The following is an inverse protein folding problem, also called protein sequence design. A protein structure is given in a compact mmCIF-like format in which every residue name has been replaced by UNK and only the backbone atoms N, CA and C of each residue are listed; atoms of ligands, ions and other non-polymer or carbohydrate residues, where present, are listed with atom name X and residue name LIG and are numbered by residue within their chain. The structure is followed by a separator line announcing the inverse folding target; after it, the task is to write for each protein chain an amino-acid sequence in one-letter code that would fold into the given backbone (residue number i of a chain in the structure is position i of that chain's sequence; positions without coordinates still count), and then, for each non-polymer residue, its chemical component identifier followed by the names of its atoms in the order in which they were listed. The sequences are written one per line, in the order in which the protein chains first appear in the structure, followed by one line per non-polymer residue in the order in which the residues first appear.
data_IF_257058899268
#
_entry.id   IF_257058899268
#
_cell.length_a   1.000
_cell.length_b   1.000
_cell.length_c   1.000
_cell.angle_alpha   90.00
_cell.angle_beta   90.00
_cell.angle_gamma   90.00
#
_symmetry.space_group_name_H-M   'P 1'
#
loop_
_entity.id
_entity.type
_entity.pdbx_description
1 polymer ?
#
# COMPACT_ATOMS: atom_id res chain seq x y z
N UNK A 1 4.30 4.56 -12.92
CA UNK A 1 3.85 4.37 -11.89
C UNK A 1 4.33 5.66 -10.82
N UNK A 2 3.40 5.91 -10.32
CA UNK A 2 3.45 7.05 -9.29
C UNK A 2 4.88 6.90 -8.24
N UNK A 3 5.41 8.15 -7.82
CA UNK A 3 6.60 7.70 -7.43
C UNK A 3 6.15 7.34 -5.58
N UNK A 4 5.05 8.18 -5.50
CA UNK A 4 4.52 7.68 -3.94
C UNK A 4 3.93 6.32 -3.79
N UNK A 5 3.42 5.80 -4.90
CA UNK A 5 2.75 4.28 -4.90
C UNK A 5 4.25 3.62 -4.77
N UNK A 6 5.14 3.72 -5.64
CA UNK A 6 6.24 3.16 -5.46
C UNK A 6 7.09 2.91 -4.11
N UNK A 7 7.34 4.58 -3.29
CA UNK A 7 7.64 4.63 -2.09
C UNK A 7 7.03 3.65 -1.14
N UNK A 8 5.57 3.89 -1.10
CA UNK A 8 4.88 2.63 -0.32
C UNK A 8 5.07 1.42 -0.56
N UNK A 9 5.25 0.83 -1.55
CA UNK A 9 5.45 -0.37 -1.87
C UNK A 9 6.87 -1.06 -1.28
N UNK A 10 7.84 0.22 -1.86
CA UNK A 10 9.15 -0.61 -1.27
C UNK A 10 9.07 -0.57 0.36
N UNK A 11 8.41 0.32 0.79
CA UNK A 11 8.19 0.35 2.45
C UNK A 11 7.93 -1.14 3.09
N UNK A 12 6.34 -1.32 2.14
CA UNK A 12 5.57 -3.08 2.70
C UNK A 12 6.90 -4.03 2.28
N UNK A 13 7.17 -3.71 1.09
CA UNK A 13 8.45 -4.87 0.94
C UNK A 13 9.38 -5.12 1.96
N UNK A 14 9.91 -3.62 2.35
CA UNK A 14 11.02 -3.91 3.73
C UNK A 14 10.63 -4.80 4.82
N UNK A 15 9.47 -3.55 5.15
CA UNK A 15 8.96 -4.01 6.85
C UNK A 15 8.82 -5.51 6.58
N UNK A 16 7.59 -5.95 5.94
CA UNK A 16 6.62 -7.30 6.03
C UNK A 16 7.37 -8.86 4.97
N UNK A 17 8.39 -7.99 4.24
CA UNK A 17 9.51 -9.34 3.70
C UNK A 17 9.11 -9.85 2.49
N UNK A 18 8.48 -8.58 1.81
CA UNK A 18 7.66 -9.66 0.29
C UNK A 18 8.58 -8.70 -0.75
N UNK A 19 8.10 -9.30 -1.85
CA UNK A 19 8.79 -9.33 -3.08
C UNK A 19 8.42 -7.40 -3.20
N UNK A 20 9.07 -6.88 -3.79
CA UNK A 20 8.60 -5.50 -4.32
C UNK A 20 7.69 -5.36 -5.20
N UNK A 21 7.68 -6.78 -6.74
CA UNK A 21 6.45 -7.01 -7.43
C UNK A 21 5.30 -6.89 -6.52
N UNK A 22 5.05 -7.93 -5.79
CA UNK A 22 4.67 -8.21 -5.29
C UNK A 22 3.84 -7.01 -4.23
N UNK A 23 4.45 -6.33 -3.46
CA UNK A 23 3.95 -5.22 -3.20
C UNK A 23 3.74 -4.36 -3.83
N UNK A 24 3.79 -4.31 -5.16
CA UNK A 24 3.17 -3.05 -5.66
C UNK A 24 1.98 -3.32 -6.32
N UNK A 25 2.01 -4.36 -6.30
CA UNK A 25 0.54 -5.21 -6.84
C UNK A 25 -0.76 -4.79 -5.99
N UNK A 26 -0.37 -4.79 -4.39
CA UNK A 26 -0.70 -5.22 -3.23
C UNK A 26 -1.02 -3.63 -2.95
N UNK A 27 -0.68 -2.81 -3.02
CA UNK A 27 -0.49 -0.94 -2.86
C UNK A 27 -1.45 -0.72 -4.39
N UNK A 28 -1.51 -1.11 -5.67
CA UNK A 28 -2.12 -0.74 -6.67
C UNK A 28 -4.15 -1.08 -6.37
N UNK A 29 -3.95 -2.32 -5.97
CA UNK A 29 -5.03 -2.90 -5.88
C UNK A 29 -5.64 -2.48 -4.79
N UNK A 30 -5.25 -1.61 -3.88
CA UNK A 30 -5.81 -1.13 -2.17
C UNK A 30 -6.78 0.08 -2.59
N UNK A 31 -6.98 0.48 -1.51
CA UNK A 31 -7.70 2.12 -1.85
C UNK A 31 -7.03 3.29 -1.95
N UNK A 32 -5.73 3.25 -1.46
CA UNK A 32 -4.47 3.91 -1.74
C UNK A 32 -4.67 4.96 -3.22
N UNK A 33 -4.40 4.30 -4.07
CA UNK A 33 -4.69 5.33 -5.21
C UNK A 33 -5.29 6.07 -5.62
N UNK A 34 -6.86 5.60 -5.19
CA UNK A 34 -7.97 6.82 -5.10
C UNK A 34 -7.93 7.57 -4.13
N UNK A 35 -7.26 7.53 -2.91
CA UNK A 35 -7.36 8.62 -1.84
C UNK A 35 -5.51 9.71 -2.52
N UNK A 36 -5.00 8.71 -2.77
CA UNK A 36 -3.91 10.03 -3.70
C UNK A 36 -4.51 10.64 -4.89
N UNK A 37 -5.08 10.52 -6.00
CA UNK A 37 -6.00 10.96 -6.41
C UNK A 37 -6.75 12.00 -6.15
N UNK A 38 -7.24 11.78 -5.34
CA UNK A 38 -8.31 12.76 -4.67
C UNK A 38 -8.02 13.28 -3.64
N UNK A 39 -6.57 12.87 -2.82
CA UNK A 39 -6.16 13.84 -1.52
C UNK A 39 -4.73 13.47 -1.36
N UNK A 40 -4.32 14.28 -2.62
CA UNK A 40 -2.79 14.08 -2.97
C UNK A 40 -2.28 15.00 -1.19
N UNK A 41 -2.22 16.29 -1.29
CA UNK A 41 -2.01 16.76 0.06
C UNK A 41 -2.10 16.15 1.81
N UNK A 42 -3.22 15.27 1.28
CA UNK A 42 -3.24 14.33 2.65
C UNK A 42 -2.39 13.52 3.08
N UNK A 43 -2.41 12.86 1.91
CA UNK A 43 -1.26 11.75 1.65
C UNK A 43 0.16 12.14 2.00
N UNK A 44 0.32 13.29 1.77
CA UNK A 44 1.73 13.57 1.75
C UNK A 44 2.09 14.00 2.96
N UNK A 45 0.54 14.04 4.32
CA UNK A 45 0.95 14.50 5.66
C UNK A 45 1.52 13.37 6.35
N UNK A 46 2.04 12.24 5.91
CA UNK A 46 2.49 11.14 6.29
C UNK A 46 3.51 10.25 5.62
N UNK A 47 3.91 9.48 6.03
CA UNK A 47 5.23 9.16 5.71
C UNK A 47 4.72 7.99 4.86
N UNK A 48 5.60 7.41 4.24
CA UNK A 48 5.75 6.04 3.53
C UNK A 48 5.11 4.75 4.34
N UNK A 49 5.85 4.88 5.04
CA UNK A 49 5.71 3.84 6.14
C UNK A 49 4.36 3.59 6.86
N UNK A 50 3.72 4.52 6.97
CA UNK A 50 2.36 4.98 7.48
C UNK A 50 1.55 4.42 6.63
N UNK A 51 1.53 4.51 5.64
CA UNK A 51 0.56 4.30 4.61
C UNK A 51 0.76 2.84 4.40
N UNK A 52 2.06 1.84 4.17
CA UNK A 52 2.33 0.64 4.10
C UNK A 52 1.54 -0.08 5.31
N UNK A 53 1.95 0.26 6.40
CA UNK A 53 1.32 -0.11 7.44
C UNK A 53 -0.39 -0.13 7.75
N UNK A 54 -1.22 0.89 6.96
CA UNK A 54 -2.45 1.33 7.21
C UNK A 54 -2.45 -0.04 5.98
N UNK A 55 -2.09 0.17 4.92
CA UNK A 55 -2.25 -0.55 3.97
C UNK A 55 -2.67 -2.59 4.08
N UNK A 56 -1.59 -3.11 4.52
CA UNK A 56 -1.66 -4.05 5.23
C UNK A 56 -2.15 -4.65 5.86
N UNK A 57 -2.71 -4.09 7.05
CA UNK A 57 -3.67 -4.12 8.21
C UNK A 57 -5.18 -4.36 7.49
N UNK A 58 -5.41 -3.51 6.56
CA UNK A 58 -6.51 -4.21 5.54
C UNK A 58 -6.45 -5.49 4.92
N UNK A 59 -5.48 -5.75 4.28
CA UNK A 59 -4.94 -6.39 3.25
C UNK A 59 -5.02 -7.72 4.02
N UNK A 60 -4.49 -7.91 4.93
CA UNK A 60 -4.72 -9.10 6.02
C UNK A 60 -6.18 -9.10 6.75
N UNK A 61 -6.71 -7.80 6.94
CA UNK A 61 -8.04 -8.63 7.37
C UNK A 61 -9.41 -8.82 6.42
N UNK A 62 -8.83 -8.15 5.29
CA UNK A 62 -9.93 -8.09 4.13
C UNK A 62 -9.61 -9.15 3.12
N UNK A 63 -8.73 -9.03 2.56
CA UNK A 63 -7.91 -9.17 1.02
C UNK A 63 -7.58 -10.51 1.17
N UNK A 64 -6.68 -10.97 2.36
CA UNK A 64 -5.81 -11.96 2.46
C UNK A 64 -6.88 -13.26 2.66
N UNK A 65 -8.00 -13.08 3.14
CA UNK A 65 -9.11 -14.12 2.94
C UNK A 65 -10.10 -14.19 2.02
N UNK A 66 -9.92 -13.36 1.35
CA UNK A 66 -10.44 -13.58 -0.20
C UNK A 66 -9.47 -14.10 -1.49
N UNK A 67 -8.81 -13.87 -1.13
CA UNK A 67 -7.31 -14.65 -2.01
C UNK A 67 -7.70 -15.46 -1.78
N UNK A 68 -7.50 -16.50 -0.32
CA UNK A 68 -7.82 -17.93 -0.20
C UNK A 68 -8.78 -18.54 0.03
N UNK A 69 -9.58 -17.65 0.31
CA UNK A 69 -11.23 -18.09 -0.27
C UNK A 69 -11.63 -18.70 -1.20
#
# INVERSE_FOLDING_TARGET
MNKTILYVAEEISEIYGLDLSESKVIVKKSWFPEILRENPDYVQHYTADYWAKEIMKDYREFWHKEIKG
#
